data_IF_880703633403
#
_entry.id   IF_880703633403
#
_cell.length_a   1.000
_cell.length_b   1.000
_cell.length_c   1.000
_cell.angle_alpha   90.00
_cell.angle_beta   90.00
_cell.angle_gamma   90.00
#
_symmetry.space_group_name_H-M   'P 1'
#
loop_
_entity.id
_entity.type
_entity.pdbx_description
1 polymer ?
#
# COMPACT_ATOMS: atom_id res chain seq x y z
N UNK A 1 -7.79 -4.23 -20.52
CA UNK A 1 -8.46 -5.48 -19.57
C UNK A 1 -7.32 -5.96 -19.49
N UNK A 2 -6.24 -5.93 -19.93
CA UNK A 2 -4.96 -6.61 -19.44
C UNK A 2 -4.23 -6.39 -18.02
N UNK A 3 -4.42 -5.50 -17.34
CA UNK A 3 -4.17 -5.07 -16.11
C UNK A 3 -4.67 -5.77 -15.25
N UNK A 4 -6.08 -6.20 -15.18
CA UNK A 4 -6.40 -7.46 -14.27
C UNK A 4 -6.22 -8.62 -14.78
N UNK A 5 -5.96 -8.88 -15.52
CA UNK A 5 -5.38 -10.16 -15.92
C UNK A 5 -4.14 -10.51 -15.45
N UNK A 6 -3.07 -9.54 -15.30
CA UNK A 6 -1.89 -9.86 -14.71
C UNK A 6 -1.74 -9.74 -13.42
N UNK A 7 -2.52 -8.92 -12.70
CA UNK A 7 -3.17 -8.53 -11.12
C UNK A 7 -3.47 -10.60 -10.60
N UNK A 8 -4.73 -10.66 -11.81
CA UNK A 8 -4.88 -11.62 -11.01
C UNK A 8 -3.85 -13.40 -11.29
N UNK A 9 -3.43 -13.41 -12.34
CA UNK A 9 -2.36 -14.33 -12.84
C UNK A 9 -1.01 -14.45 -11.43
N UNK A 10 -0.61 -13.02 -11.02
CA UNK A 10 -0.09 -12.86 -9.86
C UNK A 10 -0.41 -13.40 -8.90
N UNK A 11 -1.49 -12.87 -8.25
CA UNK A 11 -2.44 -13.30 -7.16
C UNK A 11 -2.59 -15.31 -7.10
N UNK A 12 -3.23 -15.86 -8.26
CA UNK A 12 -3.20 -17.46 -7.98
C UNK A 12 -2.17 -17.79 -7.94
N UNK A 13 -0.60 -17.38 -8.81
CA UNK A 13 0.81 -17.44 -8.87
C UNK A 13 1.36 -17.64 -7.43
N UNK A 14 0.88 -16.77 -6.53
CA UNK A 14 1.19 -16.21 -4.86
C UNK A 14 0.34 -17.31 -4.41
N UNK A 15 -0.93 -17.61 -4.36
CA UNK A 15 -2.01 -18.66 -3.82
C UNK A 15 -1.00 -20.31 -4.02
N UNK A 16 -0.71 -20.43 -5.21
CA UNK A 16 -0.46 -21.94 -5.52
C UNK A 16 1.14 -22.32 -5.17
N UNK A 17 2.29 -21.09 -4.78
CA UNK A 17 3.41 -21.11 -4.30
C UNK A 17 3.88 -21.07 -2.80
N UNK A 18 2.48 -19.99 -2.16
CA UNK A 18 2.45 -19.78 -0.76
C UNK A 18 1.18 -21.18 0.21
N UNK A 19 0.66 -21.68 -0.33
CA UNK A 19 -0.55 -22.45 -0.07
C UNK A 19 -0.14 -23.42 0.84
N UNK A 20 -0.44 -23.38 2.22
CA UNK A 20 -0.09 -24.90 3.08
C UNK A 20 -0.77 -26.11 2.16
N UNK A 21 0.12 -27.00 1.62
CA UNK A 21 0.26 -28.06 1.29
C UNK A 21 -0.55 -29.21 2.45
N UNK A 22 -0.18 -29.09 3.75
CA UNK A 22 -0.44 -30.09 4.31
C UNK A 22 -2.01 -29.90 4.94
N UNK A 23 -2.78 -28.87 4.92
CA UNK A 23 -4.05 -28.57 4.67
C UNK A 23 -4.95 -28.72 3.31
N UNK A 24 -5.49 -29.84 3.76
CA UNK A 24 -6.62 -30.55 2.42
C UNK A 24 -7.86 -29.55 2.52
N UNK A 25 -7.47 -28.61 1.54
CA UNK A 25 -8.36 -27.87 0.85
C UNK A 25 -7.70 -27.36 -0.29
N UNK A 26 -8.82 -26.63 -1.06
CA UNK A 26 -8.49 -26.53 -2.43
C UNK A 26 -8.53 -24.93 -2.46
N UNK A 27 -7.38 -23.99 -3.06
CA UNK A 27 -7.64 -22.70 -3.34
C UNK A 27 -8.91 -22.18 -3.85
N UNK A 28 -9.87 -21.36 -3.26
CA UNK A 28 -11.12 -21.02 -4.02
C UNK A 28 -11.06 -19.80 -4.51
N UNK A 29 -11.81 -19.57 -5.78
CA UNK A 29 -12.28 -18.50 -6.39
C UNK A 29 -13.46 -18.18 -5.90
N UNK A 30 -13.94 -16.81 -5.28
CA UNK A 30 -15.23 -16.29 -5.29
C UNK A 30 -15.14 -14.86 -6.20
N UNK A 31 -15.81 -14.99 -7.14
CA UNK A 31 -16.02 -13.74 -8.02
C UNK A 31 -17.79 -13.02 -8.05
N UNK A 32 -17.69 -12.02 -7.27
CA UNK A 32 -18.84 -11.02 -7.06
C UNK A 32 -18.96 -10.38 -8.01
N UNK A 33 -20.48 -9.10 -8.52
CA UNK A 33 -20.20 -8.53 -9.47
C UNK A 33 -18.97 -7.07 -8.71
N UNK A 34 -18.74 -7.14 -7.42
CA UNK A 34 -17.70 -6.06 -7.11
C UNK A 34 -16.50 -6.28 -7.10
N UNK A 35 -16.32 -7.27 -6.98
CA UNK A 35 -15.14 -8.05 -6.55
C UNK A 35 -14.87 -9.69 -6.69
N UNK A 36 -13.29 -9.81 -6.57
CA UNK A 36 -12.69 -11.01 -6.93
C UNK A 36 -11.98 -11.36 -5.76
N UNK A 37 -12.19 -12.64 -4.73
CA UNK A 37 -11.31 -13.29 -3.64
C UNK A 37 -10.67 -14.52 -4.16
N UNK A 38 -9.35 -14.31 -3.90
CA UNK A 38 -8.63 -15.80 -4.01
C UNK A 38 -8.50 -16.01 -2.54
N UNK A 39 -8.67 -17.12 -2.38
CA UNK A 39 -8.78 -17.84 -0.80
C UNK A 39 -7.81 -19.06 -0.64
N UNK A 40 -6.80 -18.78 -0.56
CA UNK A 40 -5.42 -19.64 0.13
C UNK A 40 -6.14 -20.61 1.53
N UNK A 41 -5.26 -21.80 1.14
CA UNK A 41 -5.40 -22.32 2.52
C UNK A 41 -4.46 -22.39 3.22
N UNK A 42 -4.42 -22.25 4.52
CA UNK A 42 -2.97 -21.74 5.44
C UNK A 42 -2.99 -20.18 5.98
N UNK A 43 -2.67 -19.64 6.63
CA UNK A 43 -2.40 -18.18 6.86
C UNK A 43 -0.65 -17.99 6.84
N UNK A 44 -0.67 -16.65 7.12
CA UNK A 44 0.99 -16.21 6.82
C UNK A 44 2.00 -17.28 7.47
N UNK A 45 2.81 -17.60 7.42
CA UNK A 45 3.57 -18.91 8.40
C UNK A 45 4.66 -17.56 8.95
N UNK A 46 4.97 -18.36 10.14
CA UNK A 46 5.67 -17.70 11.70
C UNK A 46 5.68 -16.37 11.96
N UNK A 47 6.19 -15.23 12.15
CA UNK A 47 5.73 -14.09 12.24
C UNK A 47 5.52 -13.06 11.05
N UNK A 48 5.16 -13.56 10.18
CA UNK A 48 4.62 -12.73 8.87
C UNK A 48 3.58 -11.78 8.74
N UNK A 49 3.46 -10.76 8.20
CA UNK A 49 1.66 -10.41 8.59
C UNK A 49 1.59 -9.57 7.27
N UNK A 50 0.72 -9.12 7.52
CA UNK A 50 0.16 -8.47 5.89
C UNK A 50 0.99 -7.20 5.35
N UNK A 51 1.42 -5.93 6.23
CA UNK A 51 2.04 -5.41 6.85
C UNK A 51 3.52 -5.36 5.82
N UNK A 52 3.53 -7.11 6.39
CA UNK A 52 5.16 -7.03 5.77
C UNK A 52 5.49 -7.56 4.55
N UNK A 53 4.31 -8.49 4.38
CA UNK A 53 4.29 -9.10 2.74
C UNK A 53 4.33 -7.60 1.85
N UNK A 54 3.44 -6.83 2.25
CA UNK A 54 3.26 -5.27 1.28
C UNK A 54 4.43 -5.10 1.50
N UNK A 55 5.19 -5.24 2.61
CA UNK A 55 6.81 -4.39 2.30
C UNK A 55 7.65 -5.24 1.27
N UNK A 56 7.19 -6.60 0.79
CA UNK A 56 7.94 -7.29 -0.08
C UNK A 56 8.81 -8.13 0.75
N UNK A 57 8.56 -8.65 2.22
CA UNK A 57 8.91 -9.53 3.04
C UNK A 57 8.04 -10.94 2.42
N UNK A 58 9.11 -11.95 2.09
CA UNK A 58 8.58 -13.56 1.50
C UNK A 58 8.95 -14.94 2.68
N UNK A 59 8.36 -14.96 2.91
CA UNK A 59 8.78 -16.31 3.57
C UNK A 59 8.42 -17.25 2.39
N UNK A 60 9.68 -18.66 2.59
CA UNK A 60 9.46 -19.67 1.54
C UNK A 60 8.70 -20.78 2.53
N UNK A 61 7.71 -21.88 1.52
CA UNK A 61 7.05 -22.44 2.81
C UNK A 61 7.32 -24.07 2.51
N UNK A 62 7.58 -23.81 0.87
CA UNK A 62 8.52 -24.71 -0.01
C UNK A 62 9.13 -25.08 -1.00
N UNK A 63 10.23 -24.97 -0.78
CA UNK A 63 11.75 -24.97 -1.29
C UNK A 63 11.73 -25.37 -2.88
N UNK A 64 11.07 -26.82 -2.57
CA UNK A 64 11.00 -27.43 -3.84
C UNK A 64 10.14 -26.70 -5.43
N UNK A 65 8.39 -26.21 -4.92
CA UNK A 65 7.72 -25.66 -5.21
C UNK A 65 8.37 -24.19 -5.76
N UNK A 66 8.61 -23.32 -5.09
CA UNK A 66 9.41 -22.42 -5.55
C UNK A 66 10.57 -22.35 -6.48
N UNK A 67 11.58 -23.51 -6.75
CA UNK A 67 12.53 -24.30 -7.46
C UNK A 67 11.70 -24.36 -8.92
N UNK A 68 10.70 -25.20 -9.21
CA UNK A 68 10.12 -25.42 -10.16
C UNK A 68 9.35 -24.31 -10.69
N UNK A 69 8.67 -23.43 -9.81
CA UNK A 69 7.91 -21.98 -10.46
C UNK A 69 8.84 -21.11 -10.61
N UNK A 70 10.35 -20.76 -10.53
CA UNK A 70 11.40 -20.48 -10.76
C UNK A 70 12.00 -20.90 -12.02
N UNK A 71 11.70 -22.03 -12.12
CA UNK A 71 11.96 -22.98 -14.05
C UNK A 71 11.03 -22.91 -15.03
N UNK A 72 9.89 -22.07 -14.54
CA UNK A 72 8.85 -21.82 -15.80
C UNK A 72 7.99 -22.72 -15.51
N UNK A 73 7.31 -23.62 -14.47
CA UNK A 73 6.41 -24.64 -13.85
C UNK A 73 5.18 -23.09 -13.82
N UNK A 74 5.42 -21.98 -13.83
CA UNK A 74 4.48 -21.13 -13.11
C UNK A 74 4.99 -19.98 -13.97
N UNK A 75 4.31 -18.73 -14.16
CA UNK A 75 4.82 -17.55 -14.42
C UNK A 75 5.48 -16.53 -12.95
N UNK A 76 5.77 -17.17 -12.59
CA UNK A 76 6.67 -16.69 -11.09
C UNK A 76 7.64 -15.74 -11.42
N UNK A 77 7.70 -14.65 -10.85
CA UNK A 77 8.40 -13.51 -11.23
C UNK A 77 9.33 -13.13 -9.94
N UNK A 78 9.51 -14.27 -8.95
CA UNK A 78 10.60 -14.02 -8.29
C UNK A 78 10.19 -13.76 -6.78
N UNK A 79 10.81 -13.96 -5.33
CA UNK A 79 10.23 -13.66 -4.36
C UNK A 79 10.55 -12.17 -3.88
N UNK A 80 8.76 -11.33 -3.69
CA UNK A 80 8.84 -10.31 -2.45
C UNK A 80 8.77 -9.03 -3.49
N UNK A 81 8.33 -9.38 -4.77
CA UNK A 81 7.97 -8.26 -6.00
C UNK A 81 6.38 -8.77 -6.41
N UNK A 82 5.88 -9.88 -6.50
CA UNK A 82 4.89 -9.90 -6.97
C UNK A 82 3.83 -9.07 -6.30
N UNK A 83 3.58 -9.04 -4.87
CA UNK A 83 2.40 -8.20 -3.87
C UNK A 83 2.67 -6.89 -4.50
N UNK A 84 4.07 -6.56 -4.38
CA UNK A 84 4.30 -4.66 -4.47
C UNK A 84 4.17 -4.23 -6.03
N UNK A 85 4.29 -5.18 -6.91
CA UNK A 85 3.62 -4.81 -8.13
C UNK A 85 2.23 -4.80 -8.63
N UNK A 86 1.26 -6.02 -8.34
CA UNK A 86 0.16 -6.24 -7.90
C UNK A 86 -0.40 -4.39 -7.24
N UNK A 87 0.20 -4.33 -5.78
CA UNK A 87 -0.63 -3.44 -5.62
C UNK A 87 -0.43 -2.06 -5.70
N UNK A 88 0.99 -1.69 -6.50
CA UNK A 88 1.30 -0.38 -7.77
C UNK A 88 0.44 0.17 -8.62
N UNK A 89 -0.22 -1.61 -9.43
CA UNK A 89 -0.83 -1.26 -10.41
C UNK A 89 -2.32 -1.26 -9.90
N UNK A 90 -2.84 -1.91 -8.54
CA UNK A 90 -4.05 -1.76 -8.05
C UNK A 90 -4.17 -1.45 -6.70
N UNK A 91 -3.98 -0.71 -6.24
CA UNK A 91 -4.09 -0.05 -4.55
C UNK A 91 -5.02 -0.62 -3.91
N UNK A 92 -6.27 -0.88 -4.06
CA UNK A 92 -7.46 -1.09 -3.77
C UNK A 92 -7.41 -2.50 -3.36
N UNK A 93 -6.23 -3.69 -3.54
CA UNK A 93 -6.30 -4.91 -3.13
C UNK A 93 -5.95 -5.29 -1.69
N UNK A 94 -7.22 -5.72 -1.15
CA UNK A 94 -6.92 -5.84 0.21
C UNK A 94 -6.45 -7.47 0.82
N UNK A 95 -5.43 -7.82 1.50
CA UNK A 95 -5.43 -8.80 2.21
C UNK A 95 -6.01 -8.86 3.42
N UNK A 96 -6.29 -10.17 3.65
CA UNK A 96 -6.91 -10.68 5.71
C UNK A 96 -5.96 -12.01 5.57
N UNK A 97 -4.85 -12.23 6.46
CA UNK A 97 -4.50 -13.34 7.39
C UNK A 97 -6.04 -13.86 8.42
N UNK A 98 -6.62 -14.66 8.20
CA UNK A 98 -7.49 -15.06 8.67
C UNK A 98 -7.06 -16.55 9.61
N UNK A 99 -6.32 -16.28 10.86
CA UNK A 99 -5.87 -17.25 10.97
C UNK A 99 -6.44 -18.22 12.13
N UNK A 100 -7.78 -17.98 12.41
CA UNK A 100 -8.96 -18.61 13.87
C UNK A 100 -9.37 -20.03 11.94
N UNK A 101 -9.53 -19.31 11.01
CA UNK A 101 -10.31 -20.22 9.98
C UNK A 101 -8.74 -20.80 9.09
N UNK A 102 -7.40 -20.33 9.30
CA UNK A 102 -6.48 -21.28 8.62
C UNK A 102 -6.16 -21.12 7.21
N UNK A 103 -6.49 -19.53 6.80
CA UNK A 103 -6.53 -18.97 5.57
C UNK A 103 -5.94 -17.82 5.30
N UNK A 104 -5.62 -17.56 4.24
CA UNK A 104 -5.31 -16.34 3.37
C UNK A 104 -6.02 -15.74 2.67
N UNK A 105 -6.77 -14.38 2.83
CA UNK A 105 -7.67 -14.00 1.29
C UNK A 105 -6.72 -13.08 0.94
N UNK A 106 -6.77 -12.59 -0.61
CA UNK A 106 -6.18 -11.22 -1.49
C UNK A 106 -7.97 -10.82 -2.16
N UNK A 107 -8.02 -9.84 -1.67
CA UNK A 107 -9.17 -9.48 -2.60
C UNK A 107 -8.89 -8.04 -3.09
N UNK A 108 -9.46 -7.79 -4.67
CA UNK A 108 -9.61 -7.54 -5.74
C UNK A 108 -10.79 -7.15 -6.21
N UNK A 109 -10.80 -5.40 -5.58
CA UNK A 109 -12.17 -4.54 -5.79
C UNK A 109 -12.36 -4.16 -7.47
N UNK A 110 -13.43 -4.24 -7.74
CA UNK A 110 -13.56 -3.84 -9.34
C UNK A 110 -13.69 -2.48 -8.97
N UNK A 111 -13.11 -1.27 -10.01
CA UNK A 111 -13.43 0.01 -10.06
C UNK A 111 -14.95 0.07 -10.76
N UNK A 112 -15.50 1.03 -10.85
CA UNK A 112 -16.84 0.85 -11.79
C UNK A 112 -16.20 1.50 -12.75
N UNK A 113 -17.02 1.76 -13.76
CA UNK A 113 -16.23 2.52 -15.16
C UNK A 113 -16.32 3.78 -14.72
N UNK A 114 -16.82 4.21 -14.50
CA UNK A 114 -16.81 5.69 -13.90
C UNK A 114 -14.78 6.03 -13.56
N UNK A 115 -14.65 5.24 -12.57
CA UNK A 115 -13.17 4.55 -12.04
C UNK A 115 -12.37 4.50 -12.97
N UNK A 116 -12.35 4.30 -14.07
CA UNK A 116 -11.58 3.98 -15.31
C UNK A 116 -10.94 5.10 -15.88
N UNK A 117 -11.88 6.32 -16.47
CA UNK A 117 -11.31 7.32 -17.06
C UNK A 117 -10.72 7.67 -16.04
N UNK A 118 -10.51 8.30 -14.90
CA UNK A 118 -9.90 8.43 -13.86
C UNK A 118 -8.64 8.29 -13.74
N UNK A 119 -8.10 7.16 -13.79
CA UNK A 119 -6.64 6.26 -13.63
C UNK A 119 -5.87 6.97 -14.73
N UNK A 120 -6.53 6.93 -16.60
CA UNK A 120 -5.46 6.53 -17.64
C UNK A 120 -4.83 8.38 -17.30
N UNK A 121 -5.64 9.54 -16.82
CA UNK A 121 -5.30 10.70 -16.48
C UNK A 121 -4.29 10.51 -15.24
N UNK A 122 -4.15 9.89 -14.21
CA UNK A 122 -3.27 9.81 -13.09
C UNK A 122 -2.17 9.65 -13.36
N UNK A 123 -1.85 9.48 -14.33
CA UNK A 123 0.49 9.06 -14.54
C UNK A 123 0.74 10.40 -14.08
N UNK A 124 0.27 11.63 -14.65
CA UNK A 124 0.98 12.97 -14.83
C UNK A 124 0.33 13.85 -13.58
N UNK A 125 -0.80 13.36 -12.74
CA UNK A 125 -1.12 14.14 -11.61
C UNK A 125 -1.21 13.80 -10.38
N UNK A 126 -0.51 12.52 -9.76
CA UNK A 126 -0.09 11.77 -8.38
C UNK A 126 0.98 12.51 -8.00
N UNK A 127 1.76 13.34 -8.21
CA UNK A 127 2.79 14.46 -8.12
C UNK A 127 1.95 15.06 -6.78
N UNK A 128 1.04 15.58 -7.52
CA UNK A 128 0.56 17.07 -6.95
C UNK A 128 -0.76 16.44 -5.98
N UNK A 129 -1.76 15.34 -6.26
CA UNK A 129 -2.53 15.83 -5.23
C UNK A 129 -2.13 14.94 -3.57
N UNK A 130 -1.37 14.34 -3.21
CA UNK A 130 -0.65 13.81 -2.77
C UNK A 130 0.14 14.66 -1.53
N UNK A 131 0.73 15.49 -2.31
CA UNK A 131 1.36 16.61 -2.08
C UNK A 131 -0.16 18.35 -1.13
N UNK A 132 -0.62 18.03 -1.51
CA UNK A 132 -1.84 18.71 -1.46
C UNK A 132 -3.20 18.14 -0.02
N UNK A 133 -3.21 17.10 0.00
CA UNK A 133 -3.65 16.63 1.08
C UNK A 133 -2.36 16.89 2.60
N UNK A 134 -1.59 16.47 2.34
CA UNK A 134 -1.10 16.79 3.26
C UNK A 134 -0.34 18.32 3.73
N UNK A 135 -0.10 19.09 2.80
CA UNK A 135 0.02 20.54 2.97
C UNK A 135 -1.29 20.71 3.60
N UNK A 136 -2.82 20.97 3.66
CA UNK A 136 -3.96 20.93 4.18
C UNK A 136 -3.65 20.43 5.49
N UNK A 137 -3.67 19.36 5.64
CA UNK A 137 -3.38 18.90 7.57
C UNK A 137 -1.98 19.17 8.16
N UNK A 138 -1.12 20.05 7.24
CA UNK A 138 -0.19 20.58 7.96
C UNK A 138 -0.51 21.87 8.58
N UNK A 139 -1.25 22.88 7.52
CA UNK A 139 -1.55 23.60 8.55
C UNK A 139 -3.03 23.93 9.39
N UNK A 140 -3.42 22.91 9.03
CA UNK A 140 -4.79 22.49 10.29
C UNK A 140 -4.20 22.35 11.66
N UNK A 141 -2.96 21.40 11.83
CA UNK A 141 -2.35 21.10 12.98
C UNK A 141 -1.28 22.59 13.24
N UNK A 142 -0.76 23.33 12.45
CA UNK A 142 -0.40 25.03 12.84
C UNK A 142 -1.36 25.88 12.91
N UNK A 143 -2.58 25.45 12.80
CA UNK A 143 -3.72 26.38 13.38
C UNK A 143 -4.03 26.01 14.82
N UNK A 144 -4.13 24.70 15.07
CA UNK A 144 -4.27 24.42 16.18
C UNK A 144 -3.64 23.92 17.18
N UNK A 145 -2.19 24.03 16.99
CA UNK A 145 -1.28 24.22 17.68
C UNK A 145 0.18 24.89 17.08
N UNK A 146 0.28 25.90 17.66
CA UNK A 146 0.83 27.20 16.94
C UNK A 146 2.89 26.99 17.31
N UNK A 147 2.49 25.88 18.74
CA UNK A 147 3.68 25.41 18.54
C UNK A 147 4.77 24.23 17.88
N UNK A 148 3.55 23.60 17.55
CA UNK A 148 3.63 21.63 16.90
C UNK A 148 5.25 22.36 16.10
N UNK A 149 6.36 21.27 16.54
CA UNK A 149 7.39 20.68 16.02
C UNK A 149 7.34 19.80 14.87
N UNK A 150 8.40 19.80 13.87
CA UNK A 150 8.36 19.20 12.45
C UNK A 150 7.93 17.72 12.94
N UNK A 151 8.63 16.93 14.17
CA UNK A 151 8.98 15.79 14.50
C UNK A 151 7.32 15.70 14.79
N UNK A 152 6.68 16.28 15.42
CA UNK A 152 5.44 15.71 16.08
C UNK A 152 4.36 16.07 14.54
N UNK A 153 4.54 16.69 13.54
CA UNK A 153 3.98 16.82 12.54
C UNK A 153 4.33 15.56 11.59
N UNK A 154 5.23 15.36 11.40
CA UNK A 154 5.85 13.85 10.77
C UNK A 154 5.02 12.71 11.40
N UNK A 155 4.78 12.81 12.71
CA UNK A 155 4.37 11.61 13.54
C UNK A 155 2.51 11.69 13.61
N UNK A 156 1.96 13.07 13.29
CA UNK A 156 0.43 12.47 12.98
C UNK A 156 0.53 12.26 11.76
N UNK A 157 1.08 13.01 10.87
CA UNK A 157 0.75 13.11 9.02
C UNK A 157 1.37 10.96 8.50
N UNK A 158 1.93 10.73 9.81
CA UNK A 158 2.83 9.34 9.29
C UNK A 158 3.64 9.33 7.69
N UNK A 159 4.21 10.83 7.99
CA UNK A 159 5.30 10.70 7.12
C UNK A 159 6.59 11.46 6.90
N UNK A 160 7.55 10.82 7.00
CA UNK A 160 8.97 11.18 7.05
C UNK A 160 9.08 13.04 7.50
N UNK A 161 10.31 12.89 8.51
CA UNK A 161 10.50 14.48 8.47
C UNK A 161 10.69 15.24 7.56
N UNK A 162 11.79 14.51 6.79
CA UNK A 162 12.08 15.18 5.62
C UNK A 162 11.56 16.12 4.87
N UNK A 163 10.25 14.47 4.27
CA UNK A 163 9.34 15.12 3.54
C UNK A 163 7.93 16.23 3.95
N UNK A 164 8.14 16.32 5.49
CA UNK A 164 7.34 17.58 6.00
C UNK A 164 8.35 18.66 5.95
N UNK A 165 9.77 19.10 6.13
CA UNK A 165 10.71 20.04 5.50
C UNK A 165 10.61 20.49 4.43
N UNK A 166 10.51 19.42 3.49
CA UNK A 166 10.22 20.06 1.80
C UNK A 166 8.57 20.62 2.06
N UNK A 167 7.69 19.99 2.25
CA UNK A 167 6.33 20.60 2.06
C UNK A 167 6.00 22.38 2.78
N UNK A 168 6.35 22.50 4.24
CA UNK A 168 6.80 23.44 4.38
C UNK A 168 7.82 24.45 3.90
N UNK A 169 8.47 23.62 3.20
CA UNK A 169 9.59 24.88 2.38
C UNK A 169 8.82 25.53 1.28
N UNK A 170 7.55 24.59 0.58
CA UNK A 170 7.07 24.88 -0.15
C UNK A 170 5.70 25.78 0.30
N UNK A 171 5.12 25.23 1.46
CA UNK A 171 4.35 26.26 2.10
C UNK A 171 4.51 27.76 2.27
N UNK A 172 5.99 27.98 2.78
CA UNK A 172 6.54 29.39 3.31
C UNK A 172 6.74 29.93 2.10
N UNK A 173 7.25 29.43 0.69
CA UNK A 173 7.08 29.94 -0.46
C UNK A 173 6.28 30.67 -1.09
N UNK A 174 4.85 29.93 -1.29
CA UNK A 174 3.40 30.33 -1.30
C UNK A 174 2.91 31.64 -0.23
N UNK A 175 3.85 31.66 0.76
CA UNK A 175 3.09 32.56 1.49
C UNK A 175 1.99 32.19 2.96
N UNK A 176 1.79 31.14 2.57
CA UNK A 176 0.42 30.63 3.70
C UNK A 176 1.09 29.70 4.90
N UNK A 177 1.95 30.31 5.18
CA UNK A 177 2.94 29.67 6.72
C UNK A 177 3.93 30.57 7.18
N UNK A 178 4.26 31.11 8.30
CA UNK A 178 5.32 32.13 8.30
C UNK A 178 5.63 31.48 9.75
N UNK A 179 6.94 31.04 10.26
CA UNK A 179 7.62 30.96 11.40
C UNK A 179 8.15 32.34 12.23
N UNK A 180 7.61 32.66 13.45
CA UNK A 180 7.62 33.84 14.24
C UNK A 180 8.85 33.22 15.74
N UNK A 181 9.83 34.29 16.29
CA UNK A 181 10.32 33.47 16.89
C UNK A 181 12.09 32.74 16.45
N UNK A 182 13.08 32.63 17.39
CA UNK A 182 13.61 31.48 17.54
C UNK A 182 13.38 30.32 16.91
N UNK A 183 14.82 29.61 16.18
CA UNK A 183 14.76 28.47 15.76
C UNK A 183 14.46 27.40 16.66
N UNK A 184 14.77 27.52 18.14
CA UNK A 184 14.26 27.13 18.97
C UNK A 184 13.41 27.34 19.94
N UNK A 185 12.35 27.38 19.92
CA UNK A 185 11.11 27.96 20.64
C UNK A 185 10.21 28.64 19.56
N UNK A 186 10.44 29.21 18.50
CA UNK A 186 9.29 29.78 17.82
C UNK A 186 7.98 28.92 17.70
N UNK A 187 7.31 29.81 17.11
CA UNK A 187 5.77 29.52 16.90
C UNK A 187 5.45 29.64 15.31
N UNK A 188 4.52 28.82 14.70
CA UNK A 188 4.05 28.94 13.44
C UNK A 188 2.58 30.02 13.73
N UNK A 189 2.36 30.49 12.52
CA UNK A 189 1.37 31.46 12.32
C UNK A 189 1.46 31.19 10.76
N UNK A 190 -0.12 30.68 10.60
CA UNK A 190 -1.13 30.70 9.32
C UNK A 190 -1.41 32.00 8.71
N UNK A 191 -0.95 32.33 7.64
CA UNK A 191 -2.29 33.61 7.09
C UNK A 191 -3.09 33.01 6.08
N UNK A 192 -4.09 33.16 5.77
CA UNK A 192 -4.88 33.11 4.47
C UNK A 192 -4.67 33.72 3.46
#
# INVERSE_FOLDING_TARGET
>A
MHIFEAIFEELLVNALVHRDYLVNASIRLFIFDDRIEVISPGHLPNNLTVERIRSGISNIRNPILVFYAAKGLLLYRGLGSGIKRALAEWPEISFTDDRDGSMFIATVRRKGLDDMESAEKGSQKSSQKGSQKSSQKIIELMRNDPKITVANLALHIGITERAIKKQIGKLKAQGRIRRIGPDKGGSWRVED
#
